data_IF_375242243164
#
_entry.id   IF_375242243164
#
_cell.length_a   1.000
_cell.length_b   1.000
_cell.length_c   1.000
_cell.angle_alpha   90.00
_cell.angle_beta   90.00
_cell.angle_gamma   90.00
#
_symmetry.space_group_name_H-M   'P 1'
#
loop_
_entity.id
_entity.type
_entity.pdbx_description
1 polymer ?
#
# COMPACT_ATOMS: atom_id res chain seq x y z
N UNK A 1 -0.04 -24.35 19.44
CA UNK A 1 -0.65 -23.89 20.21
C UNK A 1 -2.09 -23.49 20.32
N UNK A 2 -3.14 -24.14 21.42
CA UNK A 2 -4.58 -23.70 21.27
C UNK A 2 -4.61 -22.36 22.20
N UNK A 3 -3.35 -21.65 22.86
CA UNK A 3 -3.71 -20.65 23.16
C UNK A 3 -3.37 -19.52 22.57
N UNK A 4 -3.48 -19.46 21.20
CA UNK A 4 -3.74 -18.45 20.13
C UNK A 4 -4.22 -18.57 19.40
N UNK A 5 -5.23 -17.54 19.31
CA UNK A 5 -6.41 -17.40 18.14
C UNK A 5 -5.83 -16.73 16.89
N UNK A 6 -5.05 -15.37 17.55
CA UNK A 6 -4.19 -14.64 16.05
C UNK A 6 -2.81 -14.49 16.26
N UNK A 7 -2.51 -14.17 15.02
CA UNK A 7 -1.05 -13.65 14.95
C UNK A 7 -0.87 -12.59 14.36
N UNK A 8 -0.05 -11.45 14.63
CA UNK A 8 0.90 -10.34 14.16
C UNK A 8 1.49 -11.03 13.67
N UNK A 9 1.86 -10.12 12.15
CA UNK A 9 3.68 -10.74 11.55
C UNK A 9 3.85 -9.29 10.45
N UNK A 10 5.18 -8.84 11.61
CA UNK A 10 5.61 -7.52 11.48
C UNK A 10 7.70 -7.80 11.24
N UNK A 11 7.18 -9.23 10.14
CA UNK A 11 8.83 -9.54 10.08
C UNK A 11 9.22 -8.88 8.38
N UNK A 12 10.45 -8.72 8.31
CA UNK A 12 10.66 -8.19 6.77
C UNK A 12 10.12 -8.82 5.35
N UNK A 13 9.89 -7.72 4.53
CA UNK A 13 8.88 -8.57 3.67
C UNK A 13 8.69 -9.38 2.87
N UNK A 14 9.70 -10.07 2.94
CA UNK A 14 10.37 -11.44 2.34
C UNK A 14 9.73 -12.84 2.91
N UNK A 15 9.26 -12.51 4.29
CA UNK A 15 9.40 -13.41 5.39
C UNK A 15 7.73 -13.60 5.92
N UNK A 16 7.00 -12.30 5.29
CA UNK A 16 5.75 -12.22 5.01
C UNK A 16 4.73 -13.49 4.65
N UNK A 17 5.13 -13.49 3.58
CA UNK A 17 4.39 -15.31 2.59
C UNK A 17 4.72 -16.21 3.35
N UNK A 18 5.90 -16.72 3.45
CA UNK A 18 6.25 -18.09 4.41
C UNK A 18 5.68 -18.42 5.97
N UNK A 19 5.65 -17.31 6.77
CA UNK A 19 5.32 -16.75 8.44
C UNK A 19 3.53 -16.72 8.39
N UNK A 20 2.69 -15.99 6.97
CA UNK A 20 1.50 -16.23 6.94
C UNK A 20 0.72 -17.53 6.29
N UNK A 21 1.23 -18.74 5.44
CA UNK A 21 1.49 -19.60 5.47
C UNK A 21 1.40 -20.63 6.50
N UNK A 22 2.04 -20.26 7.16
CA UNK A 22 2.47 -21.49 8.21
C UNK A 22 1.55 -20.92 9.25
N UNK A 23 0.87 -19.48 9.63
CA UNK A 23 0.05 -19.49 10.30
C UNK A 23 -1.73 -20.29 10.01
N UNK A 24 -1.66 -19.79 8.64
CA UNK A 24 -2.66 -20.29 8.61
C UNK A 24 -3.39 -21.63 8.00
N UNK A 25 -2.06 -22.17 7.70
CA UNK A 25 -2.37 -23.86 7.69
C UNK A 25 -2.49 -24.51 9.10
N UNK A 26 -2.29 -23.65 10.04
CA UNK A 26 -2.83 -24.30 11.20
C UNK A 26 -3.86 -23.72 11.97
N UNK A 27 -4.72 -22.90 10.95
CA UNK A 27 -5.66 -22.29 11.39
C UNK A 27 -6.07 -21.50 12.78
N UNK A 28 -5.09 -20.28 12.16
CA UNK A 28 -4.19 -18.89 12.89
C UNK A 28 -5.39 -18.00 11.95
N UNK A 29 -6.22 -17.17 12.57
CA UNK A 29 -6.29 -15.46 12.04
C UNK A 29 -4.72 -15.08 11.91
N UNK A 30 -4.50 -14.33 10.77
CA UNK A 30 -3.29 -13.32 10.50
C UNK A 30 -3.34 -12.08 10.04
N UNK A 31 -2.53 -11.46 10.83
CA UNK A 31 -2.76 -9.60 10.47
C UNK A 31 -1.13 -9.59 10.25
N UNK A 32 -1.09 -9.07 8.63
CA UNK A 32 0.58 -9.06 8.07
C UNK A 32 0.40 -7.75 8.08
N UNK A 33 1.85 -7.27 8.30
CA UNK A 33 2.18 -6.00 7.64
C UNK A 33 2.00 -6.16 6.24
N UNK A 34 2.39 -4.72 5.96
CA UNK A 34 1.73 -4.17 4.19
C UNK A 34 3.79 -4.26 3.82
N UNK A 35 3.76 -4.78 2.36
CA UNK A 35 2.87 -5.33 1.87
C UNK A 35 2.76 -6.93 2.56
N UNK A 36 1.55 -7.52 1.61
CA UNK A 36 0.87 -8.74 2.54
C UNK A 36 2.09 -9.94 2.11
N UNK A 37 2.61 -9.66 0.56
CA UNK A 37 3.77 -10.85 0.40
C UNK A 37 4.80 -9.75 -0.74
N UNK A 38 5.49 -10.66 -1.74
CA UNK A 38 6.48 -9.85 -2.00
C UNK A 38 5.59 -9.68 -4.04
N UNK A 39 4.84 -10.84 -4.25
CA UNK A 39 4.01 -10.55 -5.83
C UNK A 39 2.35 -11.11 -5.75
N UNK A 40 1.82 -10.96 -6.60
CA UNK A 40 0.44 -11.36 -6.15
C UNK A 40 0.61 -12.96 -7.02
N UNK A 41 0.93 -14.13 -6.78
CA UNK A 41 1.07 -15.14 -6.61
C UNK A 41 1.05 -15.81 -5.02
N UNK A 42 2.06 -14.75 -4.25
CA UNK A 42 2.11 -15.58 -3.23
C UNK A 42 0.42 -14.90 -2.42
N UNK A 43 0.47 -13.47 -2.92
CA UNK A 43 -0.99 -12.87 -2.02
C UNK A 43 -2.32 -13.70 -2.56
N UNK A 44 -2.57 -14.34 -3.95
CA UNK A 44 -3.69 -15.40 -4.03
C UNK A 44 -3.45 -16.53 -3.34
N UNK A 45 -2.55 -17.15 -3.52
CA UNK A 45 -2.19 -17.99 -2.38
C UNK A 45 -2.40 -18.59 -0.99
N UNK A 46 -1.90 -17.19 -0.32
CA UNK A 46 -2.36 -16.66 0.91
C UNK A 46 -3.53 -16.70 1.31
N UNK A 47 -4.45 -15.87 0.25
CA UNK A 47 -6.37 -15.17 0.53
C UNK A 47 -6.64 -17.03 0.18
N UNK A 48 -6.07 -17.88 -0.97
CA UNK A 48 -6.96 -19.17 -1.31
C UNK A 48 -6.74 -20.19 0.28
N UNK A 49 -5.28 -20.05 0.90
CA UNK A 49 -5.39 -20.73 2.11
C UNK A 49 -6.18 -20.34 3.02
N UNK A 50 -6.04 -19.18 3.09
CA UNK A 50 -7.10 -17.71 4.17
C UNK A 50 -8.71 -18.84 4.28
N UNK A 51 -9.26 -18.88 3.16
CA UNK A 51 -10.25 -19.44 2.34
C UNK A 51 -10.90 -20.86 3.02
N UNK A 52 -9.71 -21.34 2.66
CA UNK A 52 -9.67 -22.97 2.76
C UNK A 52 -9.62 -23.51 4.45
N UNK A 53 -9.26 -22.79 5.56
CA UNK A 53 -8.95 -22.90 6.63
C UNK A 53 -10.02 -21.95 7.47
N UNK A 54 -10.57 -21.69 6.63
CA UNK A 54 -12.01 -20.61 7.17
C UNK A 54 -11.37 -19.60 8.14
N UNK A 55 -10.19 -18.96 8.14
CA UNK A 55 -9.73 -17.83 9.32
C UNK A 55 -9.23 -16.70 8.63
N UNK A 56 -9.34 -15.23 8.77
CA UNK A 56 -9.32 -14.69 8.69
C UNK A 56 -7.59 -13.97 8.46
N UNK A 57 -7.53 -13.76 7.36
CA UNK A 57 -6.28 -13.23 6.55
C UNK A 57 -6.53 -11.32 6.15
N UNK A 58 -5.87 -10.76 7.09
CA UNK A 58 -5.64 -8.63 6.87
C UNK A 58 -4.23 -8.36 6.86
N UNK A 59 -4.10 -7.63 5.60
CA UNK A 59 -2.85 -6.93 5.87
C UNK A 59 -3.28 -5.54 5.80
N UNK A 60 -2.19 -5.35 6.96
CA UNK A 60 -2.21 -4.17 7.48
C UNK A 60 -1.90 -3.29 6.86
N UNK A 61 -3.06 -2.43 6.05
CA UNK A 61 -3.28 -1.15 5.49
C UNK A 61 -3.81 -0.31 6.24
N UNK A 62 -3.31 0.79 7.01
CA UNK A 62 -3.90 1.40 8.10
C UNK A 62 -4.57 2.57 7.63
N UNK A 63 -4.09 2.67 6.87
CA UNK A 63 -4.56 4.22 6.20
C UNK A 63 -6.02 3.99 5.74
N UNK A 64 -6.43 2.53 5.14
CA UNK A 64 -8.00 2.42 4.79
C UNK A 64 -8.41 2.32 6.16
N UNK A 65 -8.70 2.36 7.10
CA UNK A 65 -8.73 1.93 8.90
C UNK A 65 -9.00 3.37 9.47
N UNK A 66 -8.16 4.65 8.75
CA UNK A 66 -8.23 5.84 9.01
C UNK A 66 -9.84 6.65 9.00
N UNK A 67 -9.81 7.19 10.35
CA UNK A 67 -10.86 8.47 10.65
C UNK A 67 -11.21 9.51 9.04
N UNK A 68 -9.89 9.84 8.33
CA UNK A 68 -9.79 10.74 7.46
C UNK A 68 -9.77 10.27 6.28
N UNK A 69 -9.32 9.10 6.31
CA UNK A 69 -9.34 8.74 4.82
C UNK A 69 -11.10 7.54 4.51
N UNK A 70 -11.68 7.26 5.39
CA UNK A 70 -12.94 7.13 5.61
C UNK A 70 -13.83 8.94 5.04
N UNK A 71 -13.74 9.63 6.03
CA UNK A 71 -14.03 11.10 5.45
C UNK A 71 -13.99 11.55 4.18
N UNK A 72 -12.65 11.28 3.31
CA UNK A 72 -12.09 11.18 2.26
C UNK A 72 -13.20 10.71 1.18
N UNK A 73 -13.26 9.28 1.40
CA UNK A 73 -13.76 8.61 0.46
C UNK A 73 -15.28 9.21 0.62
N UNK A 74 -15.45 9.44 1.71
CA UNK A 74 -17.38 9.87 2.13
C UNK A 74 -17.94 11.34 0.93
N UNK A 75 -15.94 12.24 0.92
CA UNK A 75 -16.33 13.74 0.61
C UNK A 75 -16.06 13.08 -1.26
N UNK A 76 -15.88 11.99 -2.02
CA UNK A 76 -15.23 12.59 -3.50
C UNK A 76 -16.83 13.42 -4.17
N UNK A 77 -18.18 12.54 -3.69
CA UNK A 77 -18.58 13.24 -4.42
C UNK A 77 -18.43 15.13 -4.49
N UNK A 78 -18.26 15.73 -3.61
CA UNK A 78 -17.67 17.21 -3.61
C UNK A 78 -17.20 17.85 -4.51
N UNK A 79 -16.24 16.69 -5.35
CA UNK A 79 -15.52 17.45 -6.47
C UNK A 79 -16.37 17.28 -7.58
N UNK A 80 -17.55 16.43 -7.86
CA UNK A 80 -18.12 16.18 -8.85
C UNK A 80 -17.04 14.97 -9.72
N UNK A 81 -17.69 15.52 -11.24
CA UNK A 81 -16.80 14.25 -11.75
C UNK A 81 -15.69 14.46 -11.18
N UNK A 82 -14.55 13.01 -10.94
CA UNK A 82 -13.24 12.81 -11.05
C UNK A 82 -12.72 13.38 -12.34
N UNK A 83 -11.42 14.45 -12.71
CA UNK A 83 -10.97 14.24 -14.04
C UNK A 83 -9.24 14.27 -13.47
N UNK A 84 -8.91 13.89 -12.90
CA UNK A 84 -7.53 13.45 -12.19
C UNK A 84 -7.12 13.51 -10.55
N UNK A 85 -6.16 12.90 -10.69
CA UNK A 85 -4.97 13.13 -9.42
C UNK A 85 -4.01 12.70 -9.15
N UNK A 86 -3.48 13.16 -8.17
CA UNK A 86 -2.18 12.99 -7.66
C UNK A 86 -1.78 12.34 -6.32
N UNK A 87 -1.21 11.73 -6.16
CA UNK A 87 -0.81 10.87 -5.10
C UNK A 87 0.09 10.54 -4.46
N UNK A 88 0.69 11.56 -3.33
CA UNK A 88 2.14 11.43 -3.31
C UNK A 88 2.90 10.44 -1.67
N UNK A 89 4.02 10.35 -1.92
CA UNK A 89 5.10 10.04 -0.98
C UNK A 89 6.14 9.54 -1.13
N UNK A 90 6.75 11.00 -0.91
CA UNK A 90 8.15 10.87 -1.15
C UNK A 90 8.51 11.36 0.32
N UNK A 91 9.78 10.57 1.28
CA UNK A 91 10.77 10.87 2.28
C UNK A 91 12.12 10.07 1.79
N UNK A 92 12.89 10.62 2.52
CA UNK A 92 14.15 10.28 2.93
C UNK A 92 14.34 9.35 3.71
N UNK A 93 14.84 8.35 3.64
CA UNK A 93 14.96 7.24 4.46
C UNK A 93 16.39 7.99 5.34
N UNK A 94 15.97 7.24 6.76
CA UNK A 94 16.70 7.37 7.72
C UNK A 94 17.98 6.02 7.45
N UNK A 95 17.53 5.28 6.72
CA UNK A 95 18.72 4.40 6.29
C UNK A 95 19.52 4.75 4.71
N UNK A 96 19.29 5.30 3.60
CA UNK A 96 19.46 5.57 2.72
C UNK A 96 21.25 6.14 3.19
N UNK A 97 21.45 7.26 3.99
CA UNK A 97 22.92 7.33 4.42
C UNK A 97 23.70 5.41 4.43
N UNK A 98 23.21 5.16 5.42
CA UNK A 98 24.08 3.72 5.23
C UNK A 98 24.12 2.63 3.89
N UNK A 99 23.24 3.25 3.43
CA UNK A 99 22.91 2.40 1.77
C UNK A 99 24.42 2.82 0.75
N UNK A 100 24.87 4.36 1.32
CA UNK A 100 25.36 4.97 0.11
C UNK A 100 27.27 4.69 1.11
N UNK A 101 27.16 4.78 2.30
CA UNK A 101 27.88 3.97 3.02
C UNK A 101 28.45 2.34 2.90
N UNK A 102 28.15 1.67 1.81
CA UNK A 102 28.28 0.71 1.67
C UNK A 102 27.49 -0.19 2.42
N UNK A 103 26.69 -0.42 3.38
CA UNK A 103 26.25 -1.03 4.20
C UNK A 103 24.73 -1.78 2.91
N UNK A 104 24.28 -2.86 3.19
CA UNK A 104 23.04 -3.66 3.23
C UNK A 104 22.36 -3.57 3.84
N UNK A 105 21.13 -2.63 3.88
CA UNK A 105 19.79 -2.20 5.06
C UNK A 105 19.17 -3.02 4.29
N UNK A 106 17.96 -3.66 4.68
CA UNK A 106 16.41 -4.47 4.47
C UNK A 106 15.92 -3.75 3.02
N UNK A 107 16.09 -2.11 3.49
CA UNK A 107 15.14 -1.16 2.60
C UNK A 107 15.27 -1.53 1.13
N UNK A 108 16.93 -1.43 1.33
CA UNK A 108 17.39 -1.31 -0.13
C UNK A 108 17.78 -2.50 -0.81
N UNK A 109 17.61 -3.63 0.01
CA UNK A 109 18.08 -5.10 -0.60
C UNK A 109 16.81 -5.83 -1.24
N UNK A 110 16.97 -6.60 -2.57
CA UNK A 110 15.80 -7.04 -2.82
C UNK A 110 15.80 -8.30 -2.25
N UNK A 111 16.55 -9.21 -2.06
CA UNK A 111 16.72 -10.21 -0.97
C UNK A 111 15.38 -9.95 0.20
N UNK A 112 15.09 -9.08 0.65
CA UNK A 112 14.05 -8.62 1.21
C UNK A 112 12.77 -8.07 0.74
N UNK A 113 12.52 -8.08 -0.30
CA UNK A 113 11.50 -7.76 -1.58
C UNK A 113 10.85 -6.59 -1.03
N UNK A 114 11.60 -5.23 -1.03
CA UNK A 114 11.59 -3.89 -0.40
C UNK A 114 11.97 -2.65 -1.61
N UNK A 115 11.89 -1.39 -1.53
CA UNK A 115 12.34 -0.81 -2.47
C UNK A 115 10.94 0.31 -2.48
N UNK A 116 10.98 1.15 -3.12
CA UNK A 116 10.49 2.42 -2.83
C UNK A 116 8.64 2.11 -2.88
N UNK A 117 8.30 1.10 -4.16
CA UNK A 117 6.83 0.82 -4.52
C UNK A 117 6.45 0.17 -3.36
N UNK A 118 7.52 -0.99 -2.97
CA UNK A 118 7.17 -1.72 -1.88
C UNK A 118 6.55 -1.42 -0.58
N UNK A 119 7.58 -0.54 -0.59
CA UNK A 119 7.30 0.24 0.93
C UNK A 119 6.55 1.60 0.95
N UNK A 120 6.70 2.90 0.44
CA UNK A 120 5.97 3.91 0.33
C UNK A 120 5.40 4.28 -0.67
N UNK A 121 5.75 3.46 -1.86
CA UNK A 121 4.78 3.34 -2.93
C UNK A 121 3.46 2.57 -2.84
N UNK A 122 3.97 1.65 -1.49
CA UNK A 122 2.18 1.00 -1.58
C UNK A 122 1.59 2.35 -1.08
N UNK A 123 1.46 2.76 -0.17
CA UNK A 123 0.45 3.55 0.25
C UNK A 123 -0.12 4.28 -0.50
N UNK A 124 0.53 5.04 -1.60
CA UNK A 124 0.12 5.60 -2.63
C UNK A 124 -1.08 4.80 -3.63
N UNK A 125 -0.33 3.45 -3.83
CA UNK A 125 -1.27 2.99 -4.61
C UNK A 125 -2.47 2.21 -4.21
N UNK A 126 -2.44 1.45 -2.91
CA UNK A 126 -3.67 1.12 -1.93
C UNK A 126 -4.75 2.00 -1.90
N UNK A 127 -4.16 3.48 -1.42
CA UNK A 127 -5.02 4.45 -1.33
C UNK A 127 -5.86 4.76 -2.56
N UNK A 128 -5.11 4.59 -3.93
CA UNK A 128 -5.96 4.58 -5.14
C UNK A 128 -7.02 3.87 -5.37
N UNK A 129 -6.38 2.35 -5.03
CA UNK A 129 -7.44 1.06 -5.37
C UNK A 129 -8.71 1.25 -4.03
N UNK A 130 -8.05 2.11 -3.12
CA UNK A 130 -9.26 1.89 -2.19
C UNK A 130 -10.06 2.64 -1.96
N UNK A 131 -10.03 3.96 -2.99
CA UNK A 131 -10.65 5.04 -3.36
C UNK A 131 -11.69 4.58 -4.66
N UNK A 132 -11.11 3.91 -5.69
CA UNK A 132 -11.76 3.40 -6.90
C UNK A 132 -11.59 2.16 -7.73
N UNK A 133 -11.43 1.21 -6.98
CA UNK A 133 -11.00 -0.42 -7.31
C UNK A 133 -9.71 -0.26 -8.19
N UNK A 134 -9.90 -1.65 -8.99
CA UNK A 134 -8.89 -1.86 -10.01
C UNK A 134 -8.69 -1.05 -11.15
N UNK A 135 -7.77 -0.10 -11.77
CA UNK A 135 -7.29 0.12 -12.88
C UNK A 135 -7.79 -0.44 -14.05
N UNK A 136 -8.00 0.08 -15.40
CA UNK A 136 -7.68 -0.43 -16.28
C UNK A 136 -6.42 -0.49 -17.47
N UNK A 137 -5.52 -0.16 -16.60
CA UNK A 137 -3.70 -0.67 -16.58
C UNK A 137 -3.12 0.51 -15.88
N UNK A 138 -1.72 0.44 -16.28
CA UNK A 138 -0.86 1.01 -15.25
C UNK A 138 0.49 0.85 -16.26
N UNK A 139 0.91 2.35 -16.57
CA UNK A 139 2.17 2.72 -16.80
C UNK A 139 3.46 3.11 -15.92
N UNK A 140 4.30 2.57 -15.98
CA UNK A 140 5.32 3.17 -14.52
C UNK A 140 6.75 3.14 -15.39
N UNK A 141 7.53 4.04 -14.54
CA UNK A 141 9.23 4.06 -14.80
C UNK A 141 9.69 4.34 -13.58
N UNK A 142 11.06 4.11 -12.73
CA UNK A 142 11.84 4.35 -11.82
C UNK A 142 13.26 4.39 -12.33
N UNK A 143 13.85 5.14 -11.35
CA UNK A 143 14.84 5.14 -10.84
C UNK A 143 16.01 3.60 -9.91
N UNK A 144 16.82 2.82 -10.91
CA UNK A 144 17.10 1.83 -9.63
C UNK A 144 18.44 2.02 -8.92
N UNK A 145 18.74 1.79 -7.91
CA UNK A 145 20.01 1.43 -7.01
C UNK A 145 20.55 0.56 -7.67
N UNK A 146 22.15 0.22 -7.44
CA UNK A 146 23.03 -0.44 -7.93
C UNK A 146 22.86 -1.52 -6.94
N UNK A 147 21.83 -1.94 -6.00
CA UNK A 147 21.40 -3.25 -5.74
C UNK A 147 20.23 -3.83 -6.46
N UNK A 148 19.36 -3.02 -7.37
CA UNK A 148 18.27 -3.35 -8.20
C UNK A 148 16.91 -3.44 -8.02
N UNK A 149 16.81 -2.46 -6.49
CA UNK A 149 15.74 -2.12 -6.16
C UNK A 149 15.54 -0.58 -6.60
N UNK A 150 14.06 0.08 -6.70
CA UNK A 150 13.69 1.38 -6.97
C UNK A 150 14.33 2.21 -5.61
N UNK A 151 14.72 3.17 -6.06
CA UNK A 151 15.00 4.66 -5.50
C UNK A 151 13.65 5.23 -5.31
N UNK A 152 13.20 5.07 -6.01
CA UNK A 152 11.90 6.08 -6.66
C UNK A 152 11.33 6.14 -7.87
N UNK A 153 10.41 6.40 -8.34
CA UNK A 153 9.22 5.96 -9.28
C UNK A 153 8.07 6.94 -9.23
N UNK A 154 7.09 6.89 -10.58
CA UNK A 154 6.14 6.83 -10.87
C UNK A 154 5.78 6.38 -11.80
N UNK A 155 4.21 6.18 -11.17
CA UNK A 155 2.89 5.42 -12.09
C UNK A 155 2.08 6.07 -12.49
N UNK A 156 1.02 5.85 -13.55
CA UNK A 156 -0.07 6.53 -13.66
C UNK A 156 -0.96 5.19 -14.09
N UNK A 157 -1.88 5.12 -13.06
CA UNK A 157 -2.85 4.30 -13.31
C UNK A 157 -4.33 4.94 -14.23
N UNK A 158 -4.62 4.43 -15.15
CA UNK A 158 -5.83 4.42 -16.01
C UNK A 158 -6.84 4.04 -16.03
N UNK A 159 -8.17 4.95 -15.12
CA UNK A 159 -9.91 4.64 -14.93
C UNK A 159 -10.33 4.83 -16.21
N UNK A 160 -10.14 4.58 -17.47
CA UNK A 160 -10.85 5.48 -18.27
C UNK A 160 -11.12 6.80 -19.02
N UNK A 161 -11.77 7.64 -17.75
CA UNK A 161 -12.68 8.62 -17.63
C UNK A 161 -11.38 9.79 -17.09
N UNK A 162 -10.56 8.83 -15.76
CA UNK A 162 -9.74 9.89 -15.47
C UNK A 162 -8.84 9.32 -15.29
N UNK A 163 -7.53 9.65 -14.65
CA UNK A 163 -5.72 9.11 -14.22
C UNK A 163 -5.59 9.53 -13.03
N UNK A 164 -4.88 8.79 -12.61
CA UNK A 164 -3.96 8.68 -11.11
C UNK A 164 -2.88 8.58 -11.13
N UNK A 165 -1.84 9.83 -11.03
CA UNK A 165 -0.56 9.78 -11.23
C UNK A 165 0.55 9.80 -9.76
N UNK A 166 0.79 8.63 -9.52
CA UNK A 166 1.69 8.62 -8.22
C UNK A 166 2.98 8.89 -8.72
N UNK A 167 3.22 9.06 -7.11
CA UNK A 167 4.42 9.24 -6.90
C UNK A 167 5.18 9.34 -5.84
N UNK A 168 6.30 8.22 -5.46
CA UNK A 168 6.67 7.72 -4.46
C UNK A 168 8.77 7.99 -4.90
N UNK A 169 9.16 8.00 -3.04
CA UNK A 169 10.49 8.09 -3.19
C UNK A 169 11.12 7.95 -1.53
N UNK A 170 12.71 6.91 -1.67
CA UNK A 170 13.15 6.76 -0.79
C UNK A 170 14.66 7.72 0.11
N UNK A 171 14.72 8.09 -1.27
CA UNK A 171 15.91 9.25 -1.72
C UNK A 171 15.88 10.70 -1.76
N UNK A 172 14.51 10.86 -1.74
CA UNK A 172 14.24 12.42 -1.36
C UNK A 172 13.01 12.98 -0.98
N UNK A 173 12.93 14.12 0.02
CA UNK A 173 11.28 14.58 0.27
C UNK A 173 10.67 15.09 -0.49
N UNK A 174 9.61 15.67 -0.13
CA UNK A 174 8.38 15.95 -0.97
C UNK A 174 7.45 17.28 -0.12
N UNK A 175 7.38 18.36 -0.54
CA UNK A 175 6.59 19.05 0.49
C UNK A 175 5.06 19.22 -0.18
N UNK A 176 4.94 18.46 -1.11
CA UNK A 176 3.41 18.48 -2.38
C UNK A 176 2.43 17.64 -0.99
N UNK A 177 1.05 17.73 -1.28
CA UNK A 177 -0.20 17.13 -0.87
C UNK A 177 -0.25 16.40 -1.74
N UNK A 178 -0.90 15.35 -1.24
CA UNK A 178 -1.93 14.21 -2.42
C UNK A 178 -2.94 15.34 -2.92
N UNK A 179 -3.70 15.34 -4.39
CA UNK A 179 -4.99 15.74 -4.94
C UNK A 179 -5.71 15.12 -5.63
N UNK A 180 -7.60 15.10 -5.40
CA UNK A 180 -8.04 14.72 -5.95
C UNK A 180 -8.59 15.85 -6.70
N UNK A 181 -8.80 15.99 -8.03
CA UNK A 181 -9.20 17.15 -8.58
C UNK A 181 -10.59 16.66 -9.62
N UNK A 182 -11.30 17.60 -9.82
CA UNK A 182 -12.60 17.40 -10.22
C UNK A 182 -13.31 18.70 -10.86
N UNK A 183 -14.51 18.67 -11.35
CA UNK A 183 -15.06 19.45 -12.00
C UNK A 183 -16.07 20.63 -10.90
N UNK A 184 -15.96 20.20 -9.74
CA UNK A 184 -16.50 20.78 -8.60
C UNK A 184 -15.42 21.59 -7.86
N UNK A 185 -14.64 20.82 -8.12
CA UNK A 185 -13.37 21.62 -6.92
C UNK A 185 -12.15 20.32 -6.95
N UNK A 186 -11.43 20.46 -5.82
CA UNK A 186 -10.66 19.57 -5.59
C UNK A 186 -10.73 19.32 -3.80
N UNK A 187 -9.80 17.89 -3.81
CA UNK A 187 -9.93 17.17 -2.39
C UNK A 187 -7.75 17.10 -1.76
N UNK A 188 -8.42 18.10 -1.07
CA UNK A 188 -6.33 18.05 -0.34
C UNK A 188 -5.90 17.29 0.58
N UNK A 189 -5.14 16.51 0.53
CA UNK A 189 -4.60 15.39 1.49
C UNK A 189 -3.54 15.68 2.05
N UNK A 190 -2.78 16.05 2.86
CA UNK A 190 -1.80 15.83 3.55
C UNK A 190 -1.38 14.54 4.05
N UNK A 191 0.17 14.24 3.58
CA UNK A 191 0.58 12.88 3.89
C UNK A 191 -0.29 11.78 3.75
N UNK A 192 -0.93 11.26 2.65
CA UNK A 192 -1.60 10.36 2.59
C UNK A 192 -1.40 8.85 3.24
N UNK A 193 -0.22 8.69 3.91
CA UNK A 193 -0.05 7.25 4.97
C UNK A 193 -1.16 7.63 5.45
N UNK A 194 -0.67 8.98 6.16
CA UNK A 194 -1.85 9.23 8.04
C UNK A 194 -3.07 9.74 7.34
N UNK A 195 -3.10 10.78 6.45
CA UNK A 195 -4.15 10.93 6.43
C UNK A 195 -4.90 12.97 7.27
N UNK A 196 -3.34 13.21 7.70
CA UNK A 196 -3.13 14.01 8.95
C UNK A 196 -4.17 15.58 8.55
N UNK A 197 -4.46 15.50 7.10
CA UNK A 197 -5.25 16.83 6.79
C UNK A 197 -6.24 16.86 5.47
N UNK A 198 -7.47 16.70 5.42
CA UNK A 198 -8.37 16.89 4.43
C UNK A 198 -8.86 18.10 4.08
N UNK A 199 -8.86 18.96 3.11
CA UNK A 199 -9.60 20.09 2.87
C UNK A 199 -10.24 20.28 1.29
N UNK A 200 -11.32 20.55 1.23
CA UNK A 200 -11.90 20.58 -0.29
C UNK A 200 -12.21 22.08 -0.62
N UNK A 201 -11.69 21.88 -1.77
CA UNK A 201 -10.89 23.52 -2.44
C UNK A 201 -12.68 23.55 -3.19
N UNK A 202 -13.22 23.97 -3.10
CA UNK A 202 -14.29 24.51 -4.47
C UNK A 202 -13.68 24.87 -4.97
N UNK A 203 -14.24 25.32 -6.15
CA UNK A 203 -13.82 25.90 -7.63
C UNK A 203 -14.58 27.35 -7.61
N UNK A 204 -13.19 28.00 -7.51
CA UNK A 204 -13.33 29.62 -7.22
C UNK A 204 -13.85 30.12 -5.85
N UNK A 205 -13.41 29.02 -4.72
CA UNK A 205 -14.06 29.08 -3.39
C UNK A 205 -12.92 29.18 -2.34
N UNK A 206 -13.23 29.24 -1.46
CA UNK A 206 -11.69 29.19 -0.01
C UNK A 206 -11.69 27.94 0.34
N UNK A 207 -10.64 27.09 0.73
CA UNK A 207 -10.35 26.26 1.19
C UNK A 207 -11.32 25.85 2.38
N UNK A 208 -11.48 24.24 2.55
CA UNK A 208 -12.66 24.30 3.51
C UNK A 208 -12.05 23.02 4.46
N UNK A 209 -11.51 23.05 5.13
CA UNK A 209 -11.17 21.82 6.49
C UNK A 209 -12.20 21.14 6.46
N UNK A 210 -11.67 19.88 5.97
CA UNK A 210 -12.81 18.58 6.77
C UNK A 210 -12.43 17.75 8.19
N UNK A 211 -10.70 18.02 8.46
CA UNK A 211 -10.15 17.00 9.14
C UNK A 211 -10.64 16.25 10.56
N UNK A 212 -10.88 15.62 11.04
CA UNK A 212 -11.29 15.22 12.40
C UNK A 212 -9.91 14.60 12.94
N UNK A 213 -10.39 14.40 14.41
CA UNK A 213 -9.04 14.13 15.39
C UNK A 213 -9.21 12.48 14.99
N UNK A 214 -8.08 12.48 15.22
CA UNK A 214 -7.54 10.59 15.39
C UNK A 214 -7.13 10.13 16.44
N UNK A 215 -6.87 9.28 16.82
CA UNK A 215 -5.90 8.73 17.76
C UNK A 215 -4.23 9.05 17.09
N UNK A 216 -3.36 9.35 18.67
CA UNK A 216 -1.83 9.46 18.08
C UNK A 216 -1.42 8.31 17.66
N UNK A 217 -1.84 6.53 18.45
CA UNK A 217 -1.41 5.47 17.42
C UNK A 217 -2.40 5.40 16.24
N UNK A 218 -2.35 5.83 15.12
CA UNK A 218 -2.75 5.22 13.66
C UNK A 218 -2.74 3.50 13.86
N UNK A 219 -2.36 3.09 14.45
CA UNK A 219 -1.84 1.50 14.17
C UNK A 219 -3.49 0.82 14.79
N UNK A 220 -3.93 1.54 15.92
CA UNK A 220 -4.96 1.17 16.63
C UNK A 220 -6.76 0.85 15.77
N UNK A 221 -6.45 1.59 14.67
CA UNK A 221 -7.68 1.43 13.80
C UNK A 221 -7.56 0.42 13.39
N UNK A 222 -6.43 -0.30 12.56
CA UNK A 222 -6.40 -1.24 11.70
C UNK A 222 -6.43 -2.73 12.64
N UNK A 223 -6.15 -2.31 13.70
CA UNK A 223 -6.34 -3.50 14.62
C UNK A 223 -7.40 -3.94 15.20
N UNK A 224 -8.43 -2.96 15.55
CA UNK A 224 -9.63 -3.21 15.89
C UNK A 224 -10.86 -3.15 14.66
N UNK A 225 -10.44 -3.11 13.03
CA UNK A 225 -11.49 -3.82 12.46
C UNK A 225 -10.34 -5.00 12.12
N UNK A 226 -9.71 -5.60 12.61
CA UNK A 226 -8.75 -7.10 12.21
C UNK A 226 -9.64 -7.83 13.56
N UNK A 227 -10.11 -6.91 14.53
CA UNK A 227 -10.02 -8.20 15.92
C UNK A 227 -12.14 -8.32 15.43
N UNK A 228 -12.71 -7.46 15.05
CA UNK A 228 -14.15 -7.27 14.60
C UNK A 228 -14.36 -8.26 13.47
N UNK A 229 -13.51 -8.76 12.71
CA UNK A 229 -13.47 -9.44 11.15
C UNK A 229 -13.07 -11.12 12.13
N UNK A 230 -12.12 -10.98 13.00
CA UNK A 230 -12.02 -12.57 13.36
C UNK A 230 -13.29 -12.95 14.40
N UNK A 231 -13.94 -11.99 15.05
CA UNK A 231 -14.94 -11.99 16.09
C UNK A 231 -16.30 -11.87 15.72
N UNK A 232 -16.63 -11.35 14.12
CA UNK A 232 -17.52 -11.51 13.33
C UNK A 232 -17.27 -12.78 12.28
N UNK A 233 -15.52 -13.95 12.24
CA UNK A 233 -15.71 -14.89 11.16
C UNK A 233 -15.53 -14.47 9.80
N UNK A 234 -15.45 -12.66 9.34
CA UNK A 234 -15.63 -12.61 8.22
C UNK A 234 -14.01 -12.85 7.26
N UNK A 235 -14.19 -14.03 7.08
CA UNK A 235 -13.06 -14.69 6.12
C UNK A 235 -12.73 -14.22 4.42
N UNK A 236 -14.54 -13.29 3.94
CA UNK A 236 -14.35 -13.07 2.43
C UNK A 236 -14.57 -11.39 2.84
N UNK A 237 -14.02 -10.79 3.60
CA UNK A 237 -14.26 -9.21 3.59
C UNK A 237 -13.56 -8.42 2.56
N UNK A 238 -13.60 -7.26 1.86
CA UNK A 238 -13.64 -6.37 1.36
C UNK A 238 -11.42 -5.60 1.04
N UNK A 239 -11.35 -6.02 2.33
CA UNK A 239 -10.04 -5.28 2.47
C UNK A 239 -9.48 -6.36 1.48
N UNK A 240 -9.45 -7.81 1.40
CA UNK A 240 -9.04 -8.33 0.39
C UNK A 240 -8.64 -8.29 -0.76
N UNK A 241 -9.84 -7.77 -1.61
CA UNK A 241 -9.87 -6.98 -3.01
C UNK A 241 -8.63 -6.18 -2.99
N UNK A 242 -8.42 -5.25 -2.21
CA UNK A 242 -7.39 -3.96 -2.45
C UNK A 242 -6.47 -4.32 -1.88
N UNK A 243 -6.20 -5.41 -1.23
CA UNK A 243 -4.58 -6.54 -1.10
C UNK A 243 -4.12 -6.56 -2.53
N UNK A 244 -4.93 -7.79 -3.01
CA UNK A 244 -4.91 -8.85 -4.49
C UNK A 244 -4.60 -7.58 -5.17
N UNK A 245 -5.43 -6.73 -5.68
CA UNK A 245 -5.23 -5.52 -6.75
C UNK A 245 -3.81 -4.85 -6.72
N UNK A 246 -3.61 -3.91 -5.16
CA UNK A 246 -2.33 -3.35 -5.09
C UNK A 246 -1.40 -4.25 -5.56
N UNK A 247 -1.36 -5.50 -4.90
CA UNK A 247 -0.33 -6.33 -5.32
C UNK A 247 0.23 -7.13 -6.71
N UNK A 248 -1.32 -7.23 -7.45
CA UNK A 248 -1.06 -7.23 -9.00
C UNK A 248 -0.48 -5.92 -9.18
N UNK A 249 -0.76 -4.78 -9.24
CA UNK A 249 0.12 -3.77 -9.52
C UNK A 249 1.40 -3.37 -9.20
N UNK A 250 1.77 -3.76 -7.94
CA UNK A 250 3.12 -3.80 -7.60
C UNK A 250 3.61 -4.63 -8.69
N UNK A 251 3.10 -5.84 -8.97
CA UNK A 251 4.23 -6.72 -9.41
C UNK A 251 4.23 -6.04 -11.19
N UNK A 252 3.11 -6.15 -11.77
CA UNK A 252 2.87 -5.14 -12.89
C UNK A 252 4.15 -4.03 -13.00
N UNK A 253 4.06 -3.00 -12.33
CA UNK A 253 5.07 -1.79 -11.64
C UNK A 253 6.21 -2.51 -11.97
N UNK A 254 6.68 -3.68 -11.15
CA UNK A 254 8.23 -4.16 -10.89
C UNK A 254 8.84 -4.71 -12.16
N UNK A 255 7.91 -5.15 -12.55
CA UNK A 255 8.04 -5.95 -13.83
C UNK A 255 8.52 -5.24 -15.20
N UNK A 256 7.38 -3.46 -15.14
CA UNK A 256 8.06 -2.84 -15.89
C UNK A 256 9.13 -1.99 -15.54
N UNK A 257 9.58 -1.97 -14.47
CA UNK A 257 10.62 -1.02 -14.32
C UNK A 257 11.93 -1.51 -13.99
N UNK A 258 11.82 -3.28 -13.91
CA UNK A 258 13.05 -4.26 -13.78
C UNK A 258 13.59 -4.28 -12.21
N UNK A 259 12.05 -4.64 -11.25
CA UNK A 259 12.87 -4.63 -10.29
C UNK A 259 12.40 -5.69 -9.85
N UNK A 260 13.30 -6.82 -9.57
CA UNK A 260 13.05 -8.25 -9.62
C UNK A 260 13.82 -8.89 -8.00
N UNK A 261 12.69 -9.25 -7.50
CA UNK A 261 12.96 -10.44 -6.35
C UNK A 261 12.70 -12.05 -6.52
N UNK A 262 13.82 -12.69 -5.36
CA UNK A 262 14.05 -14.11 -5.25
C UNK A 262 12.34 -14.54 -5.40
N UNK A 263 12.14 -14.15 -4.69
CA UNK A 263 10.28 -14.57 -4.57
C UNK A 263 9.46 -14.65 -6.09
N UNK A 264 10.33 -14.32 -6.93
CA UNK A 264 9.35 -13.84 -8.88
C UNK A 264 10.13 -14.99 -9.27
N UNK A 265 10.72 -16.26 -8.32
CA UNK A 265 11.53 -17.87 -9.42
C UNK A 265 12.81 -17.08 -10.54
N UNK A 266 12.74 -16.44 -10.81
CA UNK A 266 13.78 -15.52 -11.47
C UNK A 266 15.04 -16.12 -10.84
N UNK A 267 15.88 -16.82 -11.76
CA UNK A 267 17.03 -18.16 -11.45
C UNK A 267 18.15 -16.59 -11.14
N UNK A 268 19.73 -17.03 -9.78
CA UNK A 268 20.22 -15.92 -9.82
C UNK A 268 21.26 -15.41 -10.59
N UNK A 269 21.05 -16.37 -11.83
CA UNK A 269 21.70 -15.49 -13.03
C UNK A 269 21.14 -14.52 -13.80
N UNK A 270 20.04 -13.97 -13.29
CA UNK A 270 19.48 -12.88 -13.84
C UNK A 270 19.85 -11.42 -13.02
N UNK A 271 20.26 -11.90 -11.98
CA UNK A 271 20.53 -10.08 -11.10
C UNK A 271 22.13 -10.19 -10.93
N UNK A 272 23.00 -10.65 -11.68
CA UNK A 272 24.20 -10.29 -11.66
C UNK A 272 24.70 -9.62 -12.63
#
# INVERSE_FOLDING_TARGET
SDAIDAVYIASPNALHFPQTKLFLSHKKHVICEKPLASNIEEVEAAIALARENQVVLFEAFKTASLPNFLLLQQSLPKVGKVRKAFINYCQYSSRYQRYLDGENPNTFNPAFSNGSIMDIGFYCLASAVALWGEPHGVTATASLLESGVDAHGVAVLDYGDFSVTLQHSKVSDSVLPSEIQGEAGSLVIEKISECQKVSFVPRGGKAQELTQPQHINTMLYEAEVFARLVEDNEVNHPGLAVSRTTAKLQTEIRRQTGVVFPADGVSAEVIA
#
